data_IF_923252812454
#
_entry.id   IF_923252812454
#
_cell.length_a   1.000
_cell.length_b   1.000
_cell.length_c   1.000
_cell.angle_alpha   90.00
_cell.angle_beta   90.00
_cell.angle_gamma   90.00
#
_symmetry.space_group_name_H-M   'P 1'
#
loop_
_entity.id
_entity.type
_entity.pdbx_description
1 polymer ?
#
# COMPACT_ATOMS: atom_id res chain seq x y z
N UNK A 1 54.38 52.50 29.64
CA UNK A 1 53.64 52.93 30.50
C UNK A 1 52.37 51.71 30.82
N UNK A 2 53.08 50.83 32.02
CA UNK A 2 52.57 50.21 32.94
C UNK A 2 52.08 48.90 32.42
N UNK A 3 52.69 47.87 31.74
CA UNK A 3 52.39 46.38 33.25
C UNK A 3 50.73 45.57 33.18
N UNK A 4 51.24 44.43 33.07
CA UNK A 4 50.21 43.45 34.01
C UNK A 4 49.13 42.39 33.36
N UNK A 5 48.49 42.26 33.51
CA UNK A 5 49.38 40.51 33.81
C UNK A 5 47.96 39.66 33.55
N UNK A 6 48.11 38.08 33.06
CA UNK A 6 47.26 36.98 33.87
C UNK A 6 45.68 36.66 33.14
N UNK A 7 45.50 35.33 32.80
CA UNK A 7 45.99 34.17 33.22
C UNK A 7 45.47 32.88 32.34
N UNK A 8 45.91 32.12 32.01
CA UNK A 8 46.09 30.86 31.88
C UNK A 8 44.88 29.99 32.36
N UNK A 9 44.34 29.29 31.70
CA UNK A 9 43.84 27.55 32.05
C UNK A 9 43.24 26.91 31.19
N UNK A 10 43.97 26.25 29.94
CA UNK A 10 43.90 24.73 30.00
C UNK A 10 42.42 23.76 30.49
N UNK A 11 41.60 23.09 29.95
CA UNK A 11 41.91 21.80 29.23
C UNK A 11 40.30 21.44 28.47
N UNK A 12 40.46 20.46 27.13
CA UNK A 12 40.72 19.51 27.00
C UNK A 12 39.53 18.66 27.46
N UNK A 13 38.43 18.18 26.88
CA UNK A 13 39.23 17.20 26.23
C UNK A 13 37.64 16.84 25.03
N UNK A 14 37.61 16.14 23.50
CA UNK A 14 36.58 15.26 23.35
C UNK A 14 36.77 15.16 21.88
N UNK A 15 36.84 14.09 20.81
CA UNK A 15 37.40 14.00 19.49
C UNK A 15 36.86 13.83 18.41
N UNK A 16 38.16 14.51 17.87
CA UNK A 16 37.70 13.71 16.22
C UNK A 16 38.08 13.00 15.79
N UNK A 17 36.39 11.74 15.79
CA UNK A 17 35.81 10.76 14.89
C UNK A 17 35.59 10.73 13.17
N UNK A 18 36.24 10.05 12.67
CA UNK A 18 36.56 9.85 11.65
C UNK A 18 35.00 9.61 10.99
N UNK A 19 35.02 10.54 9.50
CA UNK A 19 33.84 10.48 8.35
C UNK A 19 34.10 8.56 8.12
N UNK A 20 33.27 7.92 8.40
CA UNK A 20 32.70 6.70 8.38
C UNK A 20 32.00 6.09 8.20
N UNK A 21 30.81 6.53 7.60
CA UNK A 21 29.70 5.63 6.79
C UNK A 21 29.23 6.10 5.54
N UNK A 22 29.61 5.40 4.30
CA UNK A 22 29.14 5.78 3.39
C UNK A 22 27.75 5.15 3.03
N UNK A 23 26.94 5.96 2.72
CA UNK A 23 25.43 5.51 2.23
C UNK A 23 25.48 4.63 1.31
N UNK A 24 25.12 3.50 1.84
CA UNK A 24 24.88 1.94 1.51
C UNK A 24 23.68 2.92 -0.12
N UNK A 25 23.91 3.10 -0.92
CA UNK A 25 23.56 3.35 -2.30
C UNK A 25 23.33 1.44 -2.62
N UNK A 26 21.97 1.45 -2.98
CA UNK A 26 21.94 0.14 -3.57
C UNK A 26 22.31 -0.18 -5.10
N UNK A 27 23.77 0.04 -5.01
CA UNK A 27 24.16 -0.48 -6.29
C UNK A 27 23.79 -2.19 -6.89
N UNK A 28 22.79 -1.86 -7.64
CA UNK A 28 23.04 -3.36 -8.42
C UNK A 28 23.85 -3.28 -9.06
N UNK A 29 25.10 -4.53 -8.57
CA UNK A 29 26.24 -4.69 -9.17
C UNK A 29 26.59 -5.23 -10.38
N UNK A 30 27.25 -4.59 -10.88
CA UNK A 30 28.09 -5.34 -12.32
C UNK A 30 28.49 -6.61 -12.63
N UNK A 31 27.93 -7.22 -11.23
CA UNK A 31 28.61 -8.68 -10.72
C UNK A 31 27.86 -9.98 -11.88
N UNK A 32 27.46 -9.90 -12.90
CA UNK A 32 27.10 -11.12 -13.57
C UNK A 32 27.86 -12.34 -13.81
N UNK A 33 29.34 -11.38 -13.82
CA UNK A 33 30.66 -12.34 -14.37
C UNK A 33 31.29 -13.20 -13.24
N UNK A 34 30.84 -11.96 -12.02
CA UNK A 34 31.47 -12.90 -10.34
C UNK A 34 30.43 -14.14 -9.99
N UNK A 35 28.88 -14.16 -10.58
CA UNK A 35 28.15 -14.86 -10.35
C UNK A 35 28.26 -16.32 -11.39
N UNK A 36 28.66 -15.75 -12.75
CA UNK A 36 29.35 -16.84 -13.25
C UNK A 36 30.09 -17.47 -13.32
N UNK A 37 31.49 -16.91 -12.81
CA UNK A 37 32.48 -17.21 -12.61
C UNK A 37 32.67 -18.11 -11.08
N UNK A 38 31.72 -18.46 -10.03
CA UNK A 38 31.92 -18.66 -9.20
C UNK A 38 32.66 -20.13 -8.34
N UNK A 39 32.85 -21.02 -9.55
CA UNK A 39 33.20 -21.88 -9.61
C UNK A 39 32.69 -23.53 -9.08
N UNK A 40 31.83 -22.66 -7.67
CA UNK A 40 31.32 -24.17 -6.96
C UNK A 40 29.77 -23.24 -6.70
N UNK A 41 28.61 -24.86 -6.23
CA UNK A 41 27.79 -24.56 -6.16
C UNK A 41 26.77 -24.04 -4.52
N UNK A 42 26.28 -23.33 -4.43
CA UNK A 42 25.40 -22.82 -3.31
C UNK A 42 24.09 -22.90 -3.28
N UNK A 43 23.16 -22.70 -2.27
CA UNK A 43 21.75 -22.58 -1.95
C UNK A 43 21.33 -21.10 -2.97
N UNK A 44 22.04 -20.32 -3.60
CA UNK A 44 21.56 -19.51 -4.07
C UNK A 44 22.31 -19.36 -5.64
N UNK A 45 23.42 -20.25 -6.02
CA UNK A 45 24.01 -20.81 -7.05
C UNK A 45 23.64 -21.83 -7.65
N UNK A 46 22.84 -22.71 -8.61
CA UNK A 46 23.10 -23.34 -9.38
C UNK A 46 24.05 -23.52 -10.56
N UNK A 47 24.64 -24.54 -11.21
CA UNK A 47 25.04 -24.40 -12.66
C UNK A 47 24.28 -25.84 -13.60
N UNK A 48 24.03 -25.25 -14.73
CA UNK A 48 23.08 -26.43 -15.83
C UNK A 48 24.12 -26.45 -16.73
N UNK A 49 24.10 -27.84 -17.16
CA UNK A 49 24.63 -28.04 -18.53
C UNK A 49 24.39 -27.04 -19.96
N UNK A 50 24.30 -27.40 -20.54
CA UNK A 50 23.87 -26.50 -22.21
C UNK A 50 22.42 -27.05 -22.06
N UNK A 51 21.46 -26.27 -21.89
CA UNK A 51 20.02 -27.14 -22.29
C UNK A 51 19.61 -26.35 -23.03
N UNK A 52 18.26 -26.61 -24.63
CA UNK A 52 17.61 -25.68 -25.14
C UNK A 52 16.13 -25.84 -23.83
N UNK A 53 15.58 -24.20 -24.49
CA UNK A 53 14.13 -24.13 -23.42
C UNK A 53 12.99 -24.58 -24.44
N UNK A 54 12.77 -25.99 -24.42
CA UNK A 54 11.74 -26.82 -25.55
C UNK A 54 10.55 -27.20 -24.63
N UNK A 55 9.45 -26.77 -24.72
CA UNK A 55 7.87 -27.11 -24.02
C UNK A 55 7.67 -28.08 -24.60
N UNK A 56 8.27 -28.73 -25.87
CA UNK A 56 7.80 -30.31 -26.31
C UNK A 56 8.32 -31.11 -25.45
N UNK A 57 9.58 -30.98 -25.18
CA UNK A 57 10.39 -31.67 -24.36
C UNK A 57 10.45 -31.35 -22.68
N UNK A 58 9.87 -31.18 -21.78
CA UNK A 58 8.74 -30.82 -21.09
C UNK A 58 9.86 -31.05 -19.91
N UNK A 59 10.74 -31.99 -19.60
CA UNK A 59 11.72 -32.76 -18.37
C UNK A 59 12.11 -32.03 -18.06
N UNK A 60 13.18 -31.16 -18.92
CA UNK A 60 14.39 -30.41 -18.74
C UNK A 60 13.65 -28.85 -18.79
N UNK A 61 12.90 -28.71 -18.83
CA UNK A 61 11.73 -27.12 -18.50
C UNK A 61 11.41 -27.27 -17.26
N UNK A 62 10.68 -28.64 -16.81
CA UNK A 62 10.54 -29.02 -15.53
C UNK A 62 11.59 -28.96 -14.17
N UNK A 63 12.83 -29.34 -14.52
CA UNK A 63 13.56 -29.87 -14.02
C UNK A 63 14.24 -28.15 -13.32
N UNK A 64 14.36 -27.09 -14.08
CA UNK A 64 14.97 -25.82 -14.32
C UNK A 64 13.70 -25.14 -13.49
N UNK A 65 12.32 -25.35 -13.87
CA UNK A 65 11.19 -25.13 -12.49
C UNK A 65 11.29 -25.62 -11.22
N UNK A 66 11.25 -26.92 -11.38
CA UNK A 66 12.15 -27.72 -9.67
C UNK A 66 13.04 -26.23 -8.82
N UNK A 67 13.75 -26.58 -9.66
CA UNK A 67 15.11 -25.79 -8.85
C UNK A 67 14.53 -24.00 -8.54
N UNK A 68 14.12 -23.46 -9.71
CA UNK A 68 13.39 -22.20 -9.40
C UNK A 68 12.64 -21.99 -8.12
N UNK A 69 11.56 -23.29 -7.97
CA UNK A 69 10.96 -23.31 -6.65
C UNK A 69 11.23 -23.62 -5.42
N UNK A 70 12.40 -23.99 -5.68
CA UNK A 70 13.37 -24.52 -4.59
C UNK A 70 14.08 -23.28 -3.84
N UNK A 71 14.82 -22.39 -4.71
CA UNK A 71 15.70 -21.18 -4.74
C UNK A 71 14.64 -20.30 -4.20
N UNK A 72 13.47 -20.20 -5.18
CA UNK A 72 12.50 -18.64 -4.58
C UNK A 72 12.16 -19.05 -2.95
N UNK A 73 11.51 -20.42 -2.70
CA UNK A 73 11.18 -20.46 -1.08
C UNK A 73 12.35 -20.56 -0.14
N UNK A 74 13.53 -20.74 -0.35
CA UNK A 74 14.92 -19.81 0.29
C UNK A 74 15.33 -19.36 0.13
N UNK A 75 16.74 -19.11 -0.59
CA UNK A 75 17.27 -17.34 -0.58
C UNK A 75 17.08 -16.59 -1.65
N UNK A 76 16.07 -17.33 -2.87
CA UNK A 76 16.49 -16.84 -4.12
C UNK A 76 17.39 -17.39 -4.28
N UNK A 77 18.22 -16.29 -5.85
CA UNK A 77 19.37 -16.80 -6.01
C UNK A 77 19.48 -17.17 -7.74
N UNK A 78 20.75 -18.05 -8.14
CA UNK A 78 20.77 -17.57 -9.74
C UNK A 78 20.96 -18.95 -10.09
N UNK A 79 20.49 -19.24 -11.33
CA UNK A 79 20.64 -20.56 -12.19
C UNK A 79 21.42 -20.05 -13.64
N UNK A 80 22.48 -20.76 -13.71
CA UNK A 80 23.25 -20.17 -14.98
C UNK A 80 23.44 -21.52 -15.36
N UNK A 81 23.22 -21.38 -17.13
CA UNK A 81 22.76 -22.41 -17.99
C UNK A 81 24.42 -22.56 -18.90
N UNK A 82 24.82 -23.09 -19.12
CA UNK A 82 26.04 -23.74 -20.30
C UNK A 82 27.12 -23.68 -19.31
N UNK A 83 26.93 -24.70 -18.09
CA UNK A 83 28.10 -25.13 -17.52
C UNK A 83 27.69 -26.43 -16.65
N UNK A 84 29.00 -27.24 -17.36
CA UNK A 84 28.44 -28.80 -16.80
C UNK A 84 29.40 -29.25 -16.20
N UNK A 85 28.99 -30.17 -15.02
CA UNK A 85 29.90 -30.80 -13.66
C UNK A 85 30.86 -31.70 -14.88
N UNK A 86 31.80 -31.68 -13.90
CA UNK A 86 33.12 -32.64 -14.79
C UNK A 86 33.58 -33.04 -13.06
N UNK A 87 34.50 -34.65 -13.04
CA UNK A 87 35.33 -34.88 -11.89
C UNK A 87 36.04 -33.97 -11.28
N UNK A 88 36.63 -32.95 -11.91
CA UNK A 88 37.31 -31.66 -11.31
C UNK A 88 37.08 -30.53 -11.39
N UNK A 89 35.56 -30.53 -11.12
CA UNK A 89 34.67 -29.02 -11.10
C UNK A 89 33.84 -29.00 -11.86
N UNK A 90 33.97 -27.62 -12.58
CA UNK A 90 33.02 -27.27 -13.60
C UNK A 90 33.49 -26.66 -15.18
N UNK A 91 32.73 -26.62 -16.03
CA UNK A 91 33.36 -26.56 -17.28
C UNK A 91 32.65 -25.59 -18.38
N UNK A 92 32.72 -24.55 -18.30
CA UNK A 92 32.34 -23.10 -19.18
C UNK A 92 31.99 -23.53 -20.25
N UNK A 93 30.84 -24.30 -20.74
CA UNK A 93 30.94 -25.07 -21.88
C UNK A 93 30.18 -23.97 -23.04
N UNK A 94 29.42 -23.38 -22.31
CA UNK A 94 28.58 -22.49 -23.02
C UNK A 94 27.29 -23.06 -23.65
N UNK A 95 26.18 -21.93 -24.13
CA UNK A 95 25.09 -22.25 -25.16
C UNK A 95 25.56 -21.56 -26.36
N UNK A 96 24.93 -22.48 -27.73
CA UNK A 96 24.64 -22.27 -28.83
C UNK A 96 23.82 -21.62 -29.03
N UNK A 97 24.11 -20.85 -30.49
CA UNK A 97 22.82 -19.01 -30.72
C UNK A 97 21.23 -19.76 -30.57
N UNK A 98 21.39 -20.84 -31.35
CA UNK A 98 20.08 -21.67 -31.15
C UNK A 98 19.46 -21.68 -29.57
N UNK A 99 20.10 -22.51 -28.80
CA UNK A 99 19.93 -22.56 -27.21
C UNK A 99 19.36 -21.20 -26.51
N UNK A 100 20.70 -20.03 -26.68
CA UNK A 100 20.28 -18.57 -26.23
C UNK A 100 18.80 -18.12 -26.86
N UNK A 101 18.58 -18.29 -27.92
CA UNK A 101 17.26 -18.35 -28.23
C UNK A 101 16.32 -18.69 -28.08
N UNK A 102 16.43 -20.04 -27.60
CA UNK A 102 14.88 -20.00 -26.76
C UNK A 102 14.71 -19.98 -25.22
N UNK A 103 15.65 -19.50 -24.76
CA UNK A 103 15.48 -18.86 -22.91
C UNK A 103 15.14 -17.13 -24.11
N UNK A 104 14.10 -17.06 -23.61
CA UNK A 104 12.90 -16.04 -22.97
C UNK A 104 12.31 -15.39 -22.14
N UNK A 105 12.70 -14.93 -21.38
CA UNK A 105 12.08 -14.22 -19.76
C UNK A 105 10.69 -14.45 -19.55
N UNK A 106 9.91 -13.83 -21.07
CA UNK A 106 8.82 -14.04 -20.86
C UNK A 106 7.86 -15.25 -21.05
N UNK A 107 8.56 -16.15 -21.94
CA UNK A 107 8.73 -17.59 -22.29
C UNK A 107 8.58 -18.49 -20.88
N UNK A 108 9.29 -18.27 -20.80
CA UNK A 108 9.92 -18.84 -18.80
C UNK A 108 9.04 -18.64 -17.87
N UNK A 109 8.80 -17.41 -17.84
CA UNK A 109 7.18 -17.08 -16.48
C UNK A 109 6.18 -17.64 -16.53
N UNK A 110 5.95 -17.33 -18.29
CA UNK A 110 4.41 -17.79 -18.55
C UNK A 110 4.97 -19.43 -18.48
N UNK A 111 5.83 -20.43 -18.94
CA UNK A 111 5.55 -22.13 -18.31
C UNK A 111 5.40 -22.11 -17.02
N UNK A 112 6.50 -21.28 -15.85
CA UNK A 112 6.79 -21.47 -14.50
C UNK A 112 5.18 -21.11 -14.02
N UNK A 113 4.57 -20.06 -14.11
CA UNK A 113 3.10 -19.29 -13.61
C UNK A 113 2.38 -20.97 -13.79
N UNK A 114 2.08 -22.01 -14.63
CA UNK A 114 1.68 -23.10 -14.34
C UNK A 114 1.83 -23.99 -13.70
N UNK A 115 2.83 -23.52 -12.79
CA UNK A 115 3.38 -24.44 -12.06
C UNK A 115 3.66 -24.44 -10.35
N UNK A 116 3.71 -22.48 -10.36
CA UNK A 116 3.63 -21.90 -9.31
C UNK A 116 2.48 -21.47 -8.68
N UNK A 117 2.15 -21.32 -7.72
CA UNK A 117 1.02 -20.39 -6.73
C UNK A 117 1.76 -20.20 -5.37
N UNK A 118 1.91 -18.98 -4.91
CA UNK A 118 2.00 -17.55 -6.18
C UNK A 118 2.71 -17.73 -6.80
N UNK A 119 2.30 -16.78 -8.58
CA UNK A 119 3.92 -16.79 -9.72
C UNK A 119 4.70 -15.95 -8.99
N UNK A 120 5.94 -16.68 -9.66
CA UNK A 120 7.48 -16.67 -9.67
C UNK A 120 7.84 -15.85 -10.88
N UNK A 121 8.26 -14.58 -10.57
CA UNK A 121 8.94 -13.88 -11.90
C UNK A 121 10.22 -13.64 -11.86
N UNK A 122 10.83 -14.55 -12.50
CA UNK A 122 12.19 -14.78 -12.74
C UNK A 122 13.09 -13.77 -13.68
N UNK A 123 13.88 -13.30 -13.66
CA UNK A 123 14.72 -12.15 -14.60
C UNK A 123 15.74 -13.24 -15.55
N UNK A 124 15.78 -13.04 -16.93
CA UNK A 124 16.82 -13.54 -17.66
C UNK A 124 18.06 -12.87 -18.21
N UNK A 125 19.35 -13.13 -18.31
CA UNK A 125 19.92 -12.16 -18.66
C UNK A 125 21.29 -13.05 -19.63
N UNK A 126 21.51 -12.87 -20.83
CA UNK A 126 22.66 -13.02 -21.90
C UNK A 126 23.74 -12.68 -21.30
N UNK A 127 25.23 -13.50 -20.96
CA UNK A 127 26.34 -12.74 -20.76
C UNK A 127 27.19 -14.25 -21.53
N UNK A 128 27.95 -12.86 -22.53
CA UNK A 128 29.16 -13.29 -22.94
C UNK A 128 30.42 -13.19 -21.87
N UNK A 129 31.47 -14.68 -22.34
CA UNK A 129 32.35 -14.29 -21.91
C UNK A 129 33.14 -15.82 -22.22
N UNK A 130 34.64 -15.36 -22.91
CA UNK A 130 35.62 -16.21 -23.74
C UNK A 130 34.94 -16.57 -24.56
N UNK A 131 34.51 -15.91 -25.36
CA UNK A 131 33.92 -16.26 -26.90
C UNK A 131 32.63 -17.38 -26.58
N UNK A 132 32.22 -17.46 -25.55
CA UNK A 132 31.01 -18.30 -25.29
C UNK A 132 29.75 -17.48 -24.38
N UNK A 133 28.66 -18.07 -24.71
CA UNK A 133 27.44 -17.56 -24.01
C UNK A 133 27.13 -18.13 -22.98
N UNK A 134 26.06 -17.59 -22.38
CA UNK A 134 25.51 -18.46 -21.06
C UNK A 134 24.25 -17.75 -20.61
N UNK A 135 23.29 -18.00 -20.23
CA UNK A 135 21.97 -17.98 -19.49
C UNK A 135 22.22 -17.87 -18.03
N UNK A 136 21.80 -16.49 -17.47
CA UNK A 136 21.74 -16.56 -16.13
C UNK A 136 20.32 -16.52 -15.45
N UNK A 137 19.96 -17.04 -14.88
CA UNK A 137 18.27 -16.74 -14.72
C UNK A 137 18.32 -16.38 -13.29
N UNK A 138 18.16 -15.12 -12.73
CA UNK A 138 18.12 -14.66 -11.36
C UNK A 138 16.66 -15.35 -10.90
N UNK A 139 16.48 -15.29 -9.69
CA UNK A 139 15.49 -16.31 -8.89
C UNK A 139 15.23 -15.24 -7.62
N UNK A 140 14.15 -14.54 -7.84
CA UNK A 140 13.98 -13.76 -6.55
C UNK A 140 13.01 -14.86 -5.44
N UNK A 141 13.81 -13.57 -4.58
CA UNK A 141 13.17 -14.82 -2.84
C UNK A 141 11.67 -14.67 -2.94
N UNK A 142 10.83 -15.70 -2.40
CA UNK A 142 9.51 -15.18 -1.99
C UNK A 142 9.09 -13.95 -0.90
N UNK A 143 8.46 -12.98 -1.52
CA UNK A 143 8.55 -11.72 -0.68
C UNK A 143 7.17 -11.60 0.63
N UNK A 144 6.27 -12.66 0.39
CA UNK A 144 5.23 -12.55 1.49
C UNK A 144 4.86 -14.51 1.59
N UNK A 145 3.97 -14.75 1.02
CA UNK A 145 3.64 -15.96 0.88
C UNK A 145 4.58 -16.77 -0.02
N UNK A 146 5.33 -18.33 0.40
CA UNK A 146 6.11 -19.05 -0.47
C UNK A 146 5.44 -19.59 -1.28
N UNK A 147 5.78 -20.54 -2.42
CA UNK A 147 5.28 -21.01 -4.03
C UNK A 147 5.30 -22.16 -3.82
N UNK A 148 3.85 -22.64 -3.69
CA UNK A 148 3.51 -24.29 -3.93
C UNK A 148 3.68 -24.42 -5.22
N UNK A 149 4.02 -26.00 -5.22
CA UNK A 149 4.12 -26.17 -6.83
C UNK A 149 2.69 -27.04 -6.90
N UNK A 150 1.81 -26.32 -7.88
CA UNK A 150 0.66 -26.52 -8.52
C UNK A 150 -0.36 -27.52 -9.63
N UNK A 151 1.11 -27.77 -10.04
CA UNK A 151 1.03 -28.80 -11.08
C UNK A 151 2.32 -29.86 -11.07
N UNK A 152 1.57 -31.42 -11.21
CA UNK A 152 2.44 -32.20 -11.59
C UNK A 152 3.14 -32.46 -13.10
N UNK A 153 4.48 -33.36 -12.97
CA UNK A 153 5.05 -33.84 -13.92
C UNK A 153 5.89 -34.52 -13.63
N UNK A 154 5.54 -36.09 -14.01
CA UNK A 154 6.15 -37.28 -14.00
C UNK A 154 7.61 -37.38 -13.79
N UNK A 155 8.27 -38.02 -12.61
CA UNK A 155 9.31 -38.04 -12.22
C UNK A 155 10.36 -36.72 -11.74
N UNK A 156 9.48 -35.21 -11.77
CA UNK A 156 10.19 -34.40 -11.40
C UNK A 156 9.60 -33.50 -10.57
N UNK A 157 8.18 -33.52 -10.53
CA UNK A 157 7.59 -32.65 -9.98
C UNK A 157 6.21 -33.03 -9.74
N UNK A 158 5.56 -32.52 -8.63
CA UNK A 158 4.41 -33.45 -7.61
C UNK A 158 3.79 -32.00 -6.70
N UNK A 159 1.91 -32.06 -6.90
CA UNK A 159 1.67 -31.00 -6.74
C UNK A 159 0.06 -31.82 -5.40
N UNK A 160 0.03 -31.09 -4.75
CA UNK A 160 0.66 -29.97 -4.02
C UNK A 160 1.90 -30.06 -3.61
N UNK A 161 3.11 -29.67 -3.25
CA UNK A 161 4.19 -29.53 -2.56
C UNK A 161 5.09 -28.36 -2.73
N UNK A 162 5.67 -27.68 -1.10
CA UNK A 162 6.58 -27.03 -1.46
C UNK A 162 7.92 -27.68 -1.20
N UNK A 163 8.31 -26.72 -2.25
CA UNK A 163 10.24 -27.46 -2.44
C UNK A 163 11.31 -26.31 -2.09
N UNK A 164 12.32 -27.01 -1.47
CA UNK A 164 12.95 -25.97 -0.84
C UNK A 164 14.87 -26.34 -1.23
N UNK A 165 15.60 -25.57 -1.25
CA UNK A 165 17.16 -25.97 -0.72
C UNK A 165 17.77 -27.12 0.08
N UNK A 166 18.08 -27.71 0.16
CA UNK A 166 18.90 -28.54 1.16
C UNK A 166 20.43 -27.86 1.81
N UNK A 167 20.44 -28.50 2.59
CA UNK A 167 21.91 -27.87 2.66
C UNK A 167 23.16 -28.28 1.57
N UNK A 168 22.58 -29.82 0.90
CA UNK A 168 23.34 -30.02 -0.55
C UNK A 168 23.41 -29.01 -2.12
N UNK A 169 22.66 -28.37 -1.33
CA UNK A 169 22.36 -27.74 -2.30
C UNK A 169 21.54 -28.11 -3.39
N UNK A 170 20.45 -28.94 -3.17
CA UNK A 170 19.28 -29.87 -4.33
C UNK A 170 18.50 -29.42 -4.10
N UNK A 171 17.52 -29.81 -4.46
CA UNK A 171 15.92 -28.93 -4.20
C UNK A 171 15.35 -30.59 -4.27
N UNK A 172 14.52 -30.53 -3.16
CA UNK A 172 13.69 -31.36 -2.29
C UNK A 172 12.36 -31.39 -1.70
N UNK A 173 11.41 -31.52 -1.63
CA UNK A 173 10.11 -31.47 -0.99
C UNK A 173 10.46 -31.30 0.12
N UNK A 174 9.87 -30.25 1.11
CA UNK A 174 10.00 -30.27 2.49
C UNK A 174 9.68 -31.29 3.28
N UNK A 175 10.42 -31.55 4.36
CA UNK A 175 10.38 -32.99 4.98
C UNK A 175 10.47 -33.20 6.24
N UNK A 176 10.79 -31.70 6.85
CA UNK A 176 11.31 -31.79 8.53
C UNK A 176 10.24 -30.64 9.08
N UNK A 177 10.11 -30.47 10.26
CA UNK A 177 9.83 -29.65 11.12
C UNK A 177 10.84 -28.14 11.15
N UNK A 178 12.01 -28.43 10.98
CA UNK A 178 13.48 -27.47 10.96
C UNK A 178 13.00 -26.43 9.29
N UNK A 179 12.77 -27.38 8.78
CA UNK A 179 12.50 -26.71 6.86
C UNK A 179 11.31 -26.19 7.23
N UNK A 180 10.57 -26.48 7.48
CA UNK A 180 9.02 -25.73 8.10
C UNK A 180 9.30 -24.56 8.54
N UNK A 181 10.21 -24.21 9.95
CA UNK A 181 10.17 -23.22 10.74
C UNK A 181 10.73 -22.85 10.23
N UNK A 182 11.70 -22.88 9.31
CA UNK A 182 12.85 -22.03 8.45
C UNK A 182 11.73 -20.95 7.43
N UNK A 183 11.01 -21.82 6.62
CA UNK A 183 10.11 -21.10 5.99
C UNK A 183 9.06 -20.22 6.43
N UNK A 184 8.67 -20.24 7.67
CA UNK A 184 7.89 -19.73 8.93
C UNK A 184 8.40 -18.14 8.80
N UNK A 185 9.50 -18.48 9.81
CA UNK A 185 10.63 -17.25 10.20
C UNK A 185 10.83 -16.10 9.03
N UNK A 186 11.16 -17.05 8.00
CA UNK A 186 11.18 -16.33 6.78
C UNK A 186 9.88 -15.64 6.18
N UNK A 187 8.87 -15.75 6.14
CA UNK A 187 7.85 -15.10 6.07
C UNK A 187 7.45 -14.05 7.03
N UNK A 188 7.52 -13.86 8.14
CA UNK A 188 7.64 -13.49 8.92
C UNK A 188 8.41 -12.24 9.16
N UNK A 189 9.78 -12.54 8.97
CA UNK A 189 10.69 -11.70 8.52
C UNK A 189 10.59 -11.12 7.28
N UNK A 190 9.90 -11.54 6.57
CA UNK A 190 9.94 -10.50 4.96
C UNK A 190 8.74 -9.80 5.25
N UNK A 191 7.51 -10.12 6.13
CA UNK A 191 6.84 -9.37 6.30
C UNK A 191 7.19 -7.69 7.52
N UNK A 192 8.10 -8.71 8.36
CA UNK A 192 8.76 -7.40 9.00
C UNK A 192 9.51 -6.43 8.60
N UNK A 193 9.79 -7.26 7.90
CA UNK A 193 11.28 -6.28 6.77
C UNK A 193 10.02 -5.23 5.78
N UNK A 194 9.22 -5.24 5.35
CA UNK A 194 8.24 -4.62 4.17
C UNK A 194 7.71 -3.96 5.60
N UNK A 195 7.24 -3.99 6.78
CA UNK A 195 6.51 -3.19 7.55
C UNK A 195 7.27 -2.47 8.40
N UNK A 196 8.39 -2.52 8.38
CA UNK A 196 9.95 -1.40 8.57
C UNK A 196 9.91 -0.82 7.71
N UNK A 197 9.98 -1.07 6.64
CA UNK A 197 10.73 -0.76 5.50
C UNK A 197 9.59 0.79 5.32
N UNK A 198 8.32 0.39 5.14
CA UNK A 198 6.87 1.04 5.07
C UNK A 198 7.18 2.18 6.76
N UNK A 199 7.47 1.84 7.57
CA UNK A 199 7.90 2.82 8.88
C UNK A 199 8.69 3.22 8.61
N UNK A 200 9.81 3.00 7.71
CA UNK A 200 10.95 3.36 7.70
C UNK A 200 10.81 4.52 6.61
N UNK A 201 10.30 4.37 5.84
CA UNK A 201 9.38 5.29 4.12
C UNK A 201 8.46 6.11 5.24
N UNK A 202 8.31 5.83 6.15
CA UNK A 202 7.51 7.05 6.80
C UNK A 202 8.06 7.81 7.70
N UNK A 203 8.94 7.32 8.44
CA UNK A 203 10.28 8.37 9.43
C UNK A 203 11.34 8.46 8.44
N UNK A 204 11.70 8.16 7.17
CA UNK A 204 12.99 8.65 6.25
C UNK A 204 12.28 9.31 5.15
N UNK A 205 10.99 8.98 5.00
CA UNK A 205 10.41 10.53 4.21
C UNK A 205 10.71 11.88 4.90
N UNK A 206 11.90 12.06 4.30
CA UNK A 206 12.00 13.46 4.21
C UNK A 206 10.67 14.06 3.26
N UNK A 207 9.91 15.02 3.28
CA UNK A 207 9.25 15.64 2.80
C UNK A 207 8.89 15.33 1.29
N UNK A 208 8.26 14.05 0.72
CA UNK A 208 7.77 14.30 -0.58
C UNK A 208 6.68 15.51 -0.16
N UNK A 209 7.34 17.06 -0.56
CA UNK A 209 6.78 18.03 -1.28
C UNK A 209 6.27 18.27 -2.28
N UNK A 210 4.62 17.51 -2.73
CA UNK A 210 3.99 17.66 -3.91
C UNK A 210 4.89 19.47 -4.61
N UNK A 211 4.89 18.79 -6.09
CA UNK A 211 5.36 19.95 -7.05
C UNK A 211 4.27 20.98 -6.35
N UNK A 212 4.57 22.11 -6.22
CA UNK A 212 3.93 23.76 -5.97
C UNK A 212 2.64 23.66 -6.80
N UNK A 213 2.98 23.57 -8.10
CA UNK A 213 1.93 24.40 -9.18
C UNK A 213 0.65 22.55 -9.28
N UNK A 214 1.00 21.65 -8.98
CA UNK A 214 0.10 20.29 -8.80
C UNK A 214 -0.38 20.29 -8.03
N UNK A 215 -0.51 20.95 -6.54
CA UNK A 215 -1.19 21.04 -5.32
C UNK A 215 -1.99 22.10 -5.47
N UNK A 216 -1.72 23.45 -5.91
CA UNK A 216 -2.25 24.68 -6.65
C UNK A 216 -3.56 23.93 -7.03
N UNK A 217 -3.04 23.44 -8.26
CA UNK A 217 -4.59 23.01 -9.37
C UNK A 217 -5.47 21.97 -8.12
N UNK A 218 -4.92 21.12 -7.71
CA UNK A 218 -5.43 20.25 -7.13
C UNK A 218 -6.65 21.21 -5.70
N UNK A 219 -5.70 22.04 -4.86
CA UNK A 219 -6.94 22.86 -4.17
C UNK A 219 -7.64 24.14 -4.83
N UNK A 220 -7.17 23.73 -6.02
CA UNK A 220 -8.24 25.04 -6.72
C UNK A 220 -9.84 24.01 -6.98
N UNK A 221 -9.36 22.55 -7.36
CA UNK A 221 -10.53 21.83 -7.25
C UNK A 221 -11.17 21.42 -5.96
N UNK A 222 -10.53 21.35 -5.15
CA UNK A 222 -10.90 21.85 -3.69
C UNK A 222 -12.03 22.93 -3.76
N UNK A 223 -11.56 23.66 -3.74
CA UNK A 223 -12.14 25.04 -3.44
C UNK A 223 -13.30 25.21 -4.39
N UNK A 224 -13.67 25.28 -5.65
CA UNK A 224 -14.37 25.14 -6.50
C UNK A 224 -15.57 23.85 -6.02
N UNK A 225 -15.02 22.48 -5.41
CA UNK A 225 -16.05 21.77 -5.21
C UNK A 225 -16.74 22.52 -3.99
N UNK A 226 -15.91 22.99 -2.83
CA UNK A 226 -16.53 23.23 -1.48
C UNK A 226 -17.43 24.70 -2.17
N UNK A 227 -17.42 25.24 -2.80
CA UNK A 227 -17.76 27.00 -3.16
C UNK A 227 -19.31 26.20 -3.79
N UNK A 228 -19.08 25.05 -4.82
CA UNK A 228 -20.30 24.99 -5.05
C UNK A 228 -21.47 23.98 -4.78
N UNK A 229 -20.91 23.65 -3.76
CA UNK A 229 -22.08 22.74 -2.62
C UNK A 229 -22.52 24.29 -1.77
N UNK A 230 -21.61 25.31 -1.45
CA UNK A 230 -22.01 26.02 -0.08
C UNK A 230 -23.06 27.36 -1.44
N UNK A 231 -23.08 27.80 -2.33
CA UNK A 231 -23.25 28.92 -3.18
C UNK A 231 -24.63 28.18 -3.68
N UNK A 232 -24.33 26.90 -4.24
CA UNK A 232 -25.41 26.56 -5.03
C UNK A 232 -26.59 25.49 -5.18
N UNK A 233 -25.34 24.48 -4.45
CA UNK A 233 -26.24 23.39 -3.93
C UNK A 233 -26.52 22.49 -2.74
N UNK A 234 -26.62 23.17 -1.75
CA UNK A 234 -26.64 22.62 -0.38
C UNK A 234 -28.01 22.67 -0.18
N UNK A 235 -29.33 21.57 -0.14
CA UNK A 235 -30.44 21.56 -0.03
C UNK A 235 -30.91 22.27 1.39
N UNK A 236 -30.19 22.64 2.40
CA UNK A 236 -30.65 22.78 3.52
C UNK A 236 -29.60 24.24 3.99
N UNK A 237 -29.58 24.78 2.89
CA UNK A 237 -28.90 26.07 3.66
C UNK A 237 -29.68 27.19 4.38
N UNK A 238 -31.17 26.90 3.95
CA UNK A 238 -31.99 27.63 5.28
C UNK A 238 -31.84 27.54 6.77
N UNK A 239 -31.35 26.22 6.78
CA UNK A 239 -31.43 25.45 7.81
C UNK A 239 -30.09 25.54 8.99
N UNK A 240 -28.89 26.44 7.75
CA UNK A 240 -27.93 27.32 8.52
C UNK A 240 -27.22 25.82 9.13
N UNK A 241 -26.89 24.38 9.34
CA UNK A 241 -26.31 23.92 9.25
C UNK A 241 -24.90 23.95 9.14
N UNK A 242 -23.44 23.78 10.13
CA UNK A 242 -22.14 24.28 9.75
C UNK A 242 -21.38 22.99 10.30
N UNK A 243 -22.04 21.81 10.95
CA UNK A 243 -21.29 20.45 11.06
C UNK A 243 -21.33 19.72 9.61
N UNK A 244 -20.40 19.63 8.79
CA UNK A 244 -19.91 18.53 7.73
C UNK A 244 -18.32 18.19 8.07
N UNK A 245 -18.37 16.93 7.18
CA UNK A 245 -16.92 15.86 7.57
C UNK A 245 -17.04 16.47 5.90
N UNK A 246 -15.62 16.70 5.77
CA UNK A 246 -14.83 16.42 4.52
C UNK A 246 -14.13 15.69 4.21
N UNK A 247 -14.19 14.70 3.21
CA UNK A 247 -12.65 14.04 2.45
C UNK A 247 -12.22 14.31 1.65
N UNK A 248 -11.00 14.23 0.82
CA UNK A 248 -10.82 14.39 -0.55
C UNK A 248 -9.60 13.31 -0.35
N UNK A 249 -9.09 12.77 -1.67
CA UNK A 249 -8.19 11.73 -2.27
C UNK A 249 -7.77 12.18 -3.82
N UNK A 250 -6.64 12.31 -3.62
CA UNK A 250 -6.06 12.61 -4.98
C UNK A 250 -3.79 12.20 -5.37
N UNK A 251 -4.04 12.14 -6.51
CA UNK A 251 -2.38 11.60 -6.84
C UNK A 251 -1.87 12.58 -6.30
N UNK A 252 -0.50 12.85 -6.07
CA UNK A 252 0.26 14.05 -5.77
C UNK A 252 0.79 14.98 -7.08
N UNK A 253 0.48 14.03 -8.62
CA UNK A 253 0.73 14.59 -9.70
C UNK A 253 -0.05 15.03 -10.27
N UNK A 254 -0.23 16.19 -11.13
CA UNK A 254 -1.49 16.81 -11.54
C UNK A 254 -1.72 16.50 -13.18
N UNK A 255 -2.72 16.22 -13.53
CA UNK A 255 -2.72 15.85 -15.16
C UNK A 255 -4.49 16.22 -15.57
N UNK A 256 -4.59 16.98 -15.95
CA UNK A 256 -6.36 17.60 -16.10
C UNK A 256 -7.31 16.46 -16.48
N UNK A 257 -6.83 15.79 -17.19
CA UNK A 257 -7.71 14.25 -17.97
C UNK A 257 -6.86 13.10 -17.98
N UNK A 258 -6.34 13.10 -17.07
CA UNK A 258 -5.86 11.21 -16.84
C UNK A 258 -6.84 10.31 -17.01
N UNK A 259 -7.78 10.46 -16.56
CA UNK A 259 -8.88 8.99 -16.64
C UNK A 259 -9.98 9.25 -17.33
N UNK A 260 -10.52 8.89 -18.42
CA UNK A 260 -11.55 8.75 -18.34
C UNK A 260 -13.16 8.72 -17.37
N UNK A 261 -14.46 9.33 -18.51
CA UNK A 261 -15.20 9.04 -17.45
C UNK A 261 -15.98 8.05 -17.07
N UNK A 262 -15.63 6.55 -17.91
CA UNK A 262 -15.87 5.54 -17.90
C UNK A 262 -15.21 4.82 -17.04
N UNK A 263 -14.19 5.16 -16.91
CA UNK A 263 -13.26 4.72 -15.87
C UNK A 263 -13.97 5.03 -14.37
N UNK A 264 -14.20 6.16 -14.82
CA UNK A 264 -14.36 7.07 -13.04
C UNK A 264 -15.53 6.38 -12.55
N UNK A 265 -16.56 5.72 -13.62
CA UNK A 265 -18.18 5.48 -13.24
C UNK A 265 -17.43 4.18 -12.53
N UNK A 266 -17.16 2.90 -13.25
CA UNK A 266 -16.38 1.45 -12.71
C UNK A 266 -15.79 1.69 -11.86
N UNK A 267 -14.93 2.59 -11.44
CA UNK A 267 -13.88 2.81 -9.98
C UNK A 267 -15.34 3.21 -9.15
N UNK A 268 -15.89 4.38 -9.35
CA UNK A 268 -17.49 4.47 -7.98
C UNK A 268 -17.76 3.24 -7.82
N UNK A 269 -18.99 2.85 -8.95
CA UNK A 269 -19.48 1.62 -8.59
C UNK A 269 -18.78 0.66 -7.97
N UNK A 270 -17.55 -0.21 -8.02
CA UNK A 270 -16.75 -0.73 -7.24
C UNK A 270 -16.64 -0.27 -6.20
N UNK A 271 -16.52 0.93 -5.79
CA UNK A 271 -16.05 1.32 -4.47
C UNK A 271 -17.06 1.80 -3.76
N UNK A 272 -18.17 1.38 -3.91
CA UNK A 272 -19.44 1.50 -3.25
C UNK A 272 -19.89 0.84 -2.68
N UNK A 273 -19.45 0.58 -1.01
CA UNK A 273 -19.15 -0.66 -0.15
C UNK A 273 -20.29 -0.03 1.24
N UNK A 274 -21.11 -1.24 1.37
CA UNK A 274 -22.12 -0.79 2.46
C UNK A 274 -21.29 -1.34 3.56
N UNK A 275 -21.27 -0.66 4.89
CA UNK A 275 -20.88 -1.27 6.44
C UNK A 275 -21.94 -0.83 7.32
N UNK A 276 -22.71 0.45 7.10
CA UNK A 276 -23.69 0.97 7.88
C UNK A 276 -25.38 1.02 7.53
N UNK A 277 -25.39 0.71 6.20
CA UNK A 277 -26.84 1.05 5.64
C UNK A 277 -26.96 1.84 4.63
N UNK A 278 -25.52 2.83 4.85
CA UNK A 278 -25.17 4.14 4.58
C UNK A 278 -23.79 3.95 3.73
N UNK A 279 -23.23 3.48 2.48
CA UNK A 279 -22.10 3.59 2.27
C UNK A 279 -21.47 4.93 2.10
N UNK A 280 -20.38 4.69 2.68
CA UNK A 280 -19.16 6.45 1.92
C UNK A 280 -19.29 7.42 0.78
N UNK A 281 -19.40 6.01 0.07
CA UNK A 281 -19.76 6.75 -1.87
C UNK A 281 -21.34 5.97 -1.47
N UNK A 282 -22.31 6.99 -1.82
CA UNK A 282 -23.72 6.65 -1.84
C UNK A 282 -23.81 6.51 -3.14
N UNK A 283 -24.06 5.18 -4.31
CA UNK A 283 -24.56 5.42 -5.25
C UNK A 283 -26.14 4.86 -5.45
N UNK A 284 -26.96 5.77 -5.67
CA UNK A 284 -28.81 4.90 -5.66
C UNK A 284 -29.07 4.88 -6.74
N UNK A 285 -29.61 3.26 -6.64
CA UNK A 285 -29.98 2.99 -7.63
C UNK A 285 -31.58 2.75 -7.95
N UNK A 286 -31.99 3.61 -7.36
CA UNK A 286 -33.90 3.76 -7.72
C UNK A 286 -33.78 5.37 -7.93
N UNK A 287 -32.50 6.18 -7.71
CA UNK A 287 -32.54 7.46 -8.19
C UNK A 287 -31.34 7.83 -9.24
N UNK A 288 -30.83 7.58 -10.09
CA UNK A 288 -30.01 7.90 -11.27
C UNK A 288 -29.94 9.35 -11.10
N UNK A 289 -31.04 9.89 -11.21
CA UNK A 289 -30.79 11.36 -11.22
C UNK A 289 -30.24 11.95 -10.67
N UNK A 290 -29.78 11.39 -9.63
CA UNK A 290 -28.65 12.45 -8.54
C UNK A 290 -27.38 12.55 -8.63
N UNK A 291 -27.40 11.49 -10.07
CA UNK A 291 -25.49 11.59 -10.23
C UNK A 291 -25.50 11.62 -11.78
N UNK A 292 -25.02 12.79 -11.70
CA UNK A 292 -24.87 13.55 -13.59
C UNK A 292 -23.04 13.60 -13.58
N UNK A 293 -22.99 13.53 -15.16
CA UNK A 293 -21.84 13.68 -15.70
C UNK A 293 -21.55 15.42 -15.88
N UNK A 294 -20.54 16.13 -15.37
CA UNK A 294 -19.61 17.18 -15.29
C UNK A 294 -18.20 17.58 -16.45
N UNK A 295 -18.12 18.59 -16.71
CA UNK A 295 -17.34 19.05 -18.09
C UNK A 295 -16.03 18.05 -17.74
N UNK A 296 -15.55 17.81 -16.57
CA UNK A 296 -14.41 16.94 -16.29
C UNK A 296 -14.31 15.94 -15.33
N UNK A 297 -15.60 15.40 -15.18
CA UNK A 297 -15.69 14.30 -14.08
C UNK A 297 -17.38 13.94 -13.75
N UNK A 298 -17.59 13.35 -12.82
CA UNK A 298 -18.70 12.80 -12.15
C UNK A 298 -19.00 13.54 -10.77
N UNK A 299 -20.39 14.04 -10.87
CA UNK A 299 -21.08 14.56 -9.33
C UNK A 299 -22.27 14.14 -8.98
N UNK A 300 -22.69 13.53 -7.84
CA UNK A 300 -23.34 13.30 -7.12
C UNK A 300 -24.01 14.14 -5.94
N UNK A 301 -25.42 14.58 -5.80
CA UNK A 301 -25.91 15.35 -4.50
C UNK A 301 -27.27 14.39 -4.02
N UNK A 302 -27.12 13.89 -2.84
CA UNK A 302 -28.23 13.03 -2.41
C UNK A 302 -28.75 13.96 -1.34
N UNK A 303 -29.59 14.51 -0.99
CA UNK A 303 -30.56 14.97 -0.10
C UNK A 303 -31.37 13.82 0.44
N UNK A 304 -31.77 13.70 1.50
CA UNK A 304 -32.21 12.18 2.11
C UNK A 304 -32.40 13.22 3.89
N UNK A 305 -33.66 12.08 4.24
CA UNK A 305 -33.99 12.37 5.68
C UNK A 305 -33.99 10.77 5.80
N UNK A 306 -33.21 10.49 7.69
CA UNK A 306 -33.13 9.10 7.78
C UNK A 306 -34.42 8.83 8.52
N UNK A 307 -35.03 7.68 8.73
CA UNK A 307 -36.21 7.05 9.20
C UNK A 307 -36.23 7.35 10.64
N UNK A 308 -35.10 8.48 11.27
CA UNK A 308 -35.38 9.35 12.42
C UNK A 308 -35.83 10.44 12.12
N UNK A 309 -35.88 11.17 10.93
CA UNK A 309 -36.35 12.17 10.46
C UNK A 309 -35.01 13.16 10.64
N UNK A 310 -33.63 12.98 10.82
CA UNK A 310 -32.51 13.43 10.65
C UNK A 310 -32.87 13.99 9.57
N UNK A 311 -32.16 14.95 8.94
CA UNK A 311 -31.60 15.57 7.82
C UNK A 311 -30.14 14.86 7.39
N UNK A 312 -29.94 14.51 6.24
CA UNK A 312 -28.86 13.91 5.37
C UNK A 312 -28.71 14.67 4.24
N UNK A 313 -27.19 15.06 3.52
CA UNK A 313 -26.67 15.31 2.72
C UNK A 313 -25.47 14.71 2.32
N UNK A 314 -25.23 13.91 1.44
CA UNK A 314 -24.01 13.63 0.68
C UNK A 314 -23.94 13.96 -0.23
N UNK A 315 -22.73 14.17 -0.59
CA UNK A 315 -22.25 15.60 -2.00
C UNK A 315 -20.85 14.84 -2.15
N UNK A 316 -20.47 14.45 -3.24
CA UNK A 316 -19.38 13.80 -4.43
C UNK A 316 -18.79 14.20 -5.44
N UNK A 317 -18.00 14.81 -5.51
CA UNK A 317 -17.48 14.92 -6.75
C UNK A 317 -16.04 13.91 -7.06
N UNK A 318 -15.95 13.37 -8.98
CA UNK A 318 -15.09 12.01 -8.87
C UNK A 318 -14.31 12.93 -10.05
N UNK A 319 -13.21 13.90 -10.37
CA UNK A 319 -12.96 14.47 -11.45
C UNK A 319 -11.69 13.85 -12.29
N UNK A 320 -11.64 13.67 -13.73
CA UNK A 320 -10.90 13.54 -14.29
C UNK A 320 -9.27 13.28 -14.26
N UNK A 321 -9.47 14.34 -13.34
CA UNK A 321 -7.17 14.16 -13.15
C UNK A 321 -6.92 13.79 -12.04
N UNK A 322 -8.42 12.62 -11.33
CA UNK A 322 -8.27 11.76 -10.51
C UNK A 322 -8.21 12.60 -8.78
N UNK A 323 -8.83 13.87 -8.50
CA UNK A 323 -9.49 14.26 -7.78
C UNK A 323 -10.91 13.82 -7.06
N UNK A 324 -10.89 13.17 -6.08
CA UNK A 324 -12.11 13.15 -5.54
C UNK A 324 -12.32 13.48 -4.12
N UNK A 325 -13.83 14.38 -3.84
CA UNK A 325 -14.13 15.21 -2.73
C UNK A 325 -14.96 14.57 -2.52
N UNK A 326 -15.39 14.73 -1.23
CA UNK A 326 -16.61 14.34 -0.34
C UNK A 326 -17.00 15.21 0.54
N UNK A 327 -18.75 15.36 1.08
CA UNK A 327 -18.80 16.33 2.14
C UNK A 327 -20.14 16.06 2.07
N UNK A 328 -19.93 15.69 3.58
CA UNK A 328 -21.27 14.82 4.22
C UNK A 328 -22.03 16.01 5.77
N UNK A 329 -23.03 16.18 5.41
CA UNK A 329 -23.74 16.61 6.83
C UNK A 329 -23.19 15.57 8.06
N UNK A 330 -22.85 15.70 8.91
CA UNK A 330 -22.75 15.29 10.45
C UNK A 330 -24.46 14.67 10.91
N UNK A 331 -24.45 13.61 11.13
CA UNK A 331 -25.59 13.41 11.59
C UNK A 331 -26.01 13.97 12.76
N UNK A 332 -24.87 13.65 13.81
CA UNK A 332 -24.94 14.84 15.10
C UNK A 332 -25.65 16.08 15.18
N UNK A 333 -25.12 16.43 13.77
CA UNK A 333 -25.63 17.77 13.67
C UNK A 333 -27.33 18.29 14.06
N UNK A 334 -27.81 17.38 12.61
CA UNK A 334 -29.01 17.27 12.55
C UNK A 334 -29.80 16.48 13.84
N UNK A 335 -29.38 15.31 14.28
CA UNK A 335 -30.61 14.64 15.21
C UNK A 335 -30.23 15.42 16.93
N UNK A 336 -28.91 15.93 17.44
CA UNK A 336 -29.15 17.05 18.31
C UNK A 336 -29.53 18.28 18.27
N UNK A 337 -29.83 18.73 17.48
CA UNK A 337 -30.53 20.49 16.89
C UNK A 337 -32.26 19.53 17.05
N UNK A 338 -32.77 18.53 16.64
CA UNK A 338 -34.08 18.36 16.85
C UNK A 338 -34.14 17.63 18.12
N UNK A 339 -33.61 17.34 19.22
CA UNK A 339 -33.43 17.40 20.27
C UNK A 339 -33.14 18.45 21.29
N UNK A 340 -33.05 19.37 20.18
CA UNK A 340 -32.82 20.69 21.24
C UNK A 340 -31.41 20.53 22.10
N UNK A 341 -30.80 20.02 22.08
CA UNK A 341 -29.58 19.71 22.40
C UNK A 341 -28.42 20.28 22.40
N UNK A 342 -27.08 19.87 22.75
CA UNK A 342 -26.14 21.06 22.45
C UNK A 342 -25.15 19.71 20.81
N UNK A 343 -24.58 20.80 20.37
CA UNK A 343 -23.94 20.66 19.30
C UNK A 343 -22.67 19.39 19.96
N UNK A 344 -23.11 18.17 19.39
CA UNK A 344 -21.65 17.16 19.20
C UNK A 344 -21.09 16.64 17.83
N UNK A 345 -19.91 15.57 18.28
CA UNK A 345 -19.46 14.87 17.49
C UNK A 345 -19.08 13.31 18.32
N UNK A 346 -19.57 12.25 17.93
CA UNK A 346 -19.34 11.07 17.86
C UNK A 346 -18.49 10.60 17.65
N UNK A 347 -17.52 9.72 18.90
CA UNK A 347 -16.58 9.14 18.54
C UNK A 347 -16.03 8.57 17.93
N UNK A 348 -17.70 7.35 17.84
CA UNK A 348 -17.80 6.36 17.34
C UNK A 348 -17.90 6.65 15.40
N UNK A 349 -18.57 7.68 15.42
CA UNK A 349 -19.33 7.84 14.03
C UNK A 349 -18.30 8.58 13.25
N UNK A 350 -17.29 9.30 13.94
CA UNK A 350 -16.31 9.68 13.05
C UNK A 350 -15.18 9.11 13.11
N UNK A 351 -14.55 7.64 13.61
CA UNK A 351 -13.79 7.34 13.39
C UNK A 351 -14.09 5.83 12.29
N UNK A 352 -15.63 5.49 12.37
CA UNK A 352 -16.00 4.70 11.52
C UNK A 352 -16.01 5.44 9.94
N UNK A 353 -16.21 7.10 9.78
CA UNK A 353 -16.52 7.91 8.95
C UNK A 353 -15.29 7.59 7.93
N UNK A 354 -13.87 7.37 8.94
CA UNK A 354 -12.83 7.85 8.61
C UNK A 354 -12.43 6.25 8.03
N UNK A 355 -12.13 5.28 8.78
CA UNK A 355 -12.38 3.95 8.41
C UNK A 355 -12.83 3.64 7.20
N UNK A 356 -14.13 3.97 6.85
CA UNK A 356 -15.08 4.03 5.36
C UNK A 356 -14.32 4.29 4.07
N UNK A 357 -13.83 5.81 4.89
CA UNK A 357 -13.00 7.08 3.60
C UNK A 357 -12.21 6.12 3.06
N UNK A 358 -11.23 6.46 4.10
CA UNK A 358 -9.60 4.96 3.50
C UNK A 358 -10.02 3.52 2.95
N UNK A 359 -10.80 2.98 3.86
CA UNK A 359 -11.15 1.77 2.75
C UNK A 359 -11.76 1.89 0.97
N UNK A 360 -13.27 3.06 1.10
CA UNK A 360 -13.65 2.93 0.28
C UNK A 360 -12.70 3.86 -1.62
N UNK A 361 -11.90 4.75 -0.69
CA UNK A 361 -11.39 5.51 -1.62
C UNK A 361 -9.93 4.64 -2.20
N UNK A 362 -9.63 3.77 -1.08
CA UNK A 362 -8.18 2.91 -1.48
C UNK A 362 -8.64 1.85 -2.89
N UNK A 363 -10.23 1.54 -2.94
CA UNK A 363 -10.75 0.90 -3.60
C UNK A 363 -10.91 1.62 -4.81
N UNK A 364 -11.33 2.74 -4.91
CA UNK A 364 -11.16 3.77 -5.94
C UNK A 364 -10.86 3.75 -6.83
N UNK A 365 -9.14 3.95 -6.26
CA UNK A 365 -8.17 4.19 -7.02
C UNK A 365 -7.57 2.46 -7.39
N UNK A 366 -8.14 1.77 -7.16
CA UNK A 366 -7.54 0.15 -7.58
C UNK A 366 -7.70 0.13 -8.83
N UNK A 367 -6.75 -0.58 -9.85
CA UNK A 367 -6.70 -0.36 -11.39
C UNK A 367 -6.76 1.46 -12.01
N UNK A 368 -6.58 2.04 -11.56
CA UNK A 368 -6.55 3.68 -11.34
C UNK A 368 -5.07 4.52 -11.62
N UNK A 369 -4.60 3.78 -10.44
CA UNK A 369 -2.92 4.15 -10.29
C UNK A 369 -2.15 2.76 -9.86
N UNK A 370 -1.10 3.32 -10.10
CA UNK A 370 0.06 2.04 -9.29
C UNK A 370 0.00 1.88 -7.95
N UNK A 371 0.12 0.97 -7.45
CA UNK A 371 0.72 0.74 -5.92
C UNK A 371 1.65 1.56 -5.37
N UNK A 372 2.30 2.32 -6.18
CA UNK A 372 3.60 2.95 -5.72
C UNK A 372 3.31 4.10 -5.66
N UNK A 373 2.41 4.81 -6.27
CA UNK A 373 2.22 6.01 -6.55
C UNK A 373 1.87 6.67 -5.36
N UNK A 374 1.49 7.90 -4.79
CA UNK A 374 1.75 8.50 -3.79
C UNK A 374 0.10 9.38 -4.15
N UNK A 375 -0.50 9.31 -2.85
CA UNK A 375 -1.85 9.83 -3.16
C UNK A 375 -1.63 10.38 -1.57
N UNK A 376 -2.64 11.73 -1.59
CA UNK A 376 -2.94 12.47 -0.22
C UNK A 376 -4.45 11.94 -0.23
N UNK A 377 -4.29 11.66 0.95
CA UNK A 377 -5.64 12.16 2.22
C UNK A 377 -5.95 13.15 2.65
N UNK A 378 -7.07 13.63 2.55
CA UNK A 378 -7.80 15.22 3.18
C UNK A 378 -8.77 15.04 4.00
N UNK A 379 -8.62 14.97 5.27
CA UNK A 379 -9.66 15.44 5.94
C UNK A 379 -10.01 16.10 6.83
N UNK A 380 -11.33 17.19 6.34
CA UNK A 380 -11.62 18.49 7.57
C UNK A 380 -12.69 18.13 7.95
N UNK A 381 -13.31 18.22 9.52
CA UNK A 381 -14.74 18.79 10.09
C UNK A 381 -14.57 20.21 10.62
N UNK A 382 -15.67 20.28 9.83
CA UNK A 382 -16.16 22.07 9.64
C UNK A 382 -17.39 22.05 11.00
N UNK A 383 -17.41 23.10 11.45
CA UNK A 383 -18.35 23.60 12.46
C UNK A 383 -17.91 23.10 13.76
N UNK A 384 -16.84 22.96 13.85
CA UNK A 384 -16.04 22.12 15.37
C UNK A 384 -15.92 23.23 16.54
N UNK A 385 -15.92 24.50 16.77
CA UNK A 385 -15.80 25.51 17.32
C UNK A 385 -16.95 25.56 18.44
N UNK A 386 -16.66 25.22 20.18
CA UNK A 386 -17.66 24.59 20.97
C UNK A 386 -18.24 23.59 20.76
N UNK A 387 -18.32 23.02 20.03
CA UNK A 387 -18.44 21.55 19.82
C UNK A 387 -17.93 20.62 20.50
N UNK A 388 -19.09 20.21 21.11
CA UNK A 388 -18.44 18.56 22.19
C UNK A 388 -18.37 17.40 21.71
N UNK A 389 -17.20 16.28 21.96
CA UNK A 389 -16.86 14.77 21.77
C UNK A 389 -17.85 14.01 23.11
N UNK A 390 -19.06 13.46 22.32
CA UNK A 390 -19.38 12.86 23.07
C UNK A 390 -19.63 11.05 22.73
N UNK A 391 -20.21 10.16 23.10
CA UNK A 391 -20.23 8.92 22.93
C UNK A 391 -22.11 8.66 23.11
N UNK A 392 -22.65 8.91 21.60
CA UNK A 392 -24.00 8.72 21.74
C UNK A 392 -24.34 7.27 22.17
N UNK A 393 -23.30 6.61 21.40
CA UNK A 393 -24.31 4.72 20.87
C UNK A 393 -24.37 4.58 22.66
N UNK A 394 -25.69 4.10 23.10
CA UNK A 394 -26.50 3.59 24.66
C UNK A 394 -25.27 2.94 25.69
N UNK A 395 -24.78 1.95 24.54
CA UNK A 395 -23.70 0.93 25.22
C UNK A 395 -22.09 1.17 25.43
N UNK A 396 -21.70 2.28 25.43
CA UNK A 396 -20.29 2.88 25.38
C UNK A 396 -20.17 3.74 26.31
N UNK A 397 -21.27 4.48 27.84
CA UNK A 397 -20.90 4.70 28.87
C UNK A 397 -20.39 6.62 27.89
N UNK A 398 -20.56 7.50 29.20
CA UNK A 398 -20.05 8.81 28.88
C UNK A 398 -18.54 9.09 28.72
N UNK A 399 -18.35 10.14 28.31
CA UNK A 399 -17.08 10.53 28.39
C UNK A 399 -16.59 11.05 29.60
N UNK A 400 -15.22 10.74 30.30
CA UNK A 400 -15.48 11.01 31.95
C UNK A 400 -14.81 12.72 31.57
N UNK A 401 -14.93 13.25 30.96
CA UNK A 401 -15.03 14.98 30.92
C UNK A 401 -15.65 14.88 29.60
N UNK A 402 -16.08 16.77 29.87
CA UNK A 402 -16.23 16.85 28.49
C UNK A 402 -15.12 18.22 27.82
N UNK A 403 -15.23 17.56 26.12
CA UNK A 403 -14.09 17.72 25.73
C UNK A 403 -14.62 18.73 24.56
N UNK A 404 -14.00 19.79 24.03
CA UNK A 404 -14.39 20.84 23.39
C UNK A 404 -13.79 21.15 22.17
N UNK A 405 -13.88 21.51 21.49
CA UNK A 405 -12.56 22.67 20.12
C UNK A 405 -13.18 23.84 20.34
N UNK A 406 -11.48 24.48 19.78
CA UNK A 406 -11.89 25.82 20.21
C UNK A 406 -11.65 26.42 18.94
N UNK A 407 -11.29 25.29 17.60
CA UNK A 407 -11.43 25.39 15.82
C UNK A 407 -12.34 25.35 15.59
N UNK A 408 -12.63 26.40 14.34
CA UNK A 408 -13.55 26.63 13.63
C UNK A 408 -14.09 25.41 12.97
N UNK A 409 -12.65 24.55 12.36
CA UNK A 409 -12.66 23.68 11.86
C UNK A 409 -11.19 22.85 12.14
N UNK A 410 -11.04 21.27 12.03
CA UNK A 410 -10.11 20.80 12.19
C UNK A 410 -9.32 19.83 10.89
N UNK A 411 -8.58 20.31 10.16
CA UNK A 411 -7.57 19.78 9.08
C UNK A 411 -6.67 18.49 9.67
N UNK A 412 -7.06 17.55 8.66
CA UNK A 412 -5.63 16.16 8.46
C UNK A 412 -5.25 16.67 7.22
N UNK A 413 -4.26 16.47 6.61
CA UNK A 413 -3.16 15.77 5.46
C UNK A 413 -2.73 14.91 5.85
N UNK A 414 -2.63 13.88 4.54
CA UNK A 414 -1.39 12.76 4.89
C UNK A 414 -1.22 12.39 3.26
N UNK A 415 0.27 11.91 2.82
CA UNK A 415 0.66 11.45 1.83
C UNK A 415 1.17 10.37 1.77
N UNK A 416 0.70 9.05 1.31
CA UNK A 416 1.49 7.96 1.32
C UNK A 416 1.12 7.23 0.04
N UNK A 417 1.91 6.35 -0.20
CA UNK A 417 1.99 5.27 -1.13
C UNK A 417 0.69 4.42 -1.57
N UNK A 418 -0.37 4.23 -2.48
CA UNK A 418 -1.62 3.62 -2.84
C UNK A 418 -1.76 2.42 -1.90
N UNK A 419 -0.62 1.35 -2.21
CA UNK A 419 -0.21 0.34 -1.25
C UNK A 419 -0.40 0.43 0.40
N UNK A 420 0.05 1.73 0.89
CA UNK A 420 0.50 1.65 2.29
C UNK A 420 -0.72 2.18 3.13
N UNK A 421 -1.78 3.10 2.10
CA UNK A 421 -3.24 3.13 2.65
C UNK A 421 -3.68 1.89 2.63
N UNK A 422 -3.86 0.92 1.81
CA UNK A 422 -4.11 -0.21 1.63
C UNK A 422 -4.04 -1.05 2.94
N UNK A 423 -2.71 -1.19 2.93
CA UNK A 423 -1.95 -1.98 3.72
C UNK A 423 -2.66 -2.22 5.03
N UNK A 424 -3.08 -1.16 5.76
CA UNK A 424 -3.47 -0.53 7.32
C UNK A 424 -4.40 0.79 7.43
N UNK A 425 -5.33 0.00 6.82
CA UNK A 425 -6.65 1.41 7.20
C UNK A 425 -6.80 1.30 8.17
N UNK A 426 -6.92 -0.04 9.24
CA UNK A 426 -7.39 0.45 10.84
C UNK A 426 -7.02 1.11 11.57
N UNK A 427 -5.36 1.16 11.04
CA UNK A 427 -4.21 1.85 11.87
C UNK A 427 -3.88 3.32 11.58
N UNK A 428 -4.46 3.52 9.67
CA UNK A 428 -4.68 4.72 9.83
C UNK A 428 -5.84 5.28 10.39
N UNK A 429 -6.96 5.12 10.11
CA UNK A 429 -7.90 5.71 10.95
C UNK A 429 -8.00 5.73 12.26
N UNK A 430 -7.59 4.84 12.81
CA UNK A 430 -7.25 4.98 14.54
C UNK A 430 -6.35 6.56 14.70
N UNK A 431 -5.28 6.65 14.03
CA UNK A 431 -4.92 7.38 13.99
C UNK A 431 -4.96 8.99 13.30
N UNK A 432 -5.48 8.64 12.32
CA UNK A 432 -6.63 10.23 11.67
C UNK A 432 -7.41 10.64 12.89
N UNK A 433 -8.27 9.70 13.43
CA UNK A 433 -9.15 9.71 14.51
C UNK A 433 -8.90 10.37 15.58
N UNK A 434 -7.54 10.00 16.06
CA UNK A 434 -6.52 10.33 17.70
C UNK A 434 -6.27 12.25 17.71
N UNK A 435 -5.37 12.30 15.87
CA UNK A 435 -5.60 14.00 15.65
C UNK A 435 -6.44 14.70 15.56
N UNK A 436 -8.01 14.35 15.20
CA UNK A 436 -8.94 14.78 15.63
C UNK A 436 -9.45 15.46 16.82
N UNK A 437 -9.38 14.19 17.81
CA UNK A 437 -9.96 14.18 19.08
C UNK A 437 -8.75 15.09 19.98
N UNK A 438 -7.48 15.01 19.78
CA UNK A 438 -6.47 15.77 20.42
C UNK A 438 -6.92 17.44 20.12
N UNK A 439 -7.37 17.98 18.78
CA UNK A 439 -8.01 19.24 18.79
C UNK A 439 -9.50 19.80 19.43
N UNK A 440 -10.32 18.32 20.40
CA UNK A 440 -11.02 18.68 21.10
C UNK A 440 -10.43 18.66 22.45
N UNK A 441 -8.61 18.60 22.41
CA UNK A 441 -8.19 18.72 24.34
C UNK A 441 -8.40 17.54 24.75
N UNK A 442 -8.81 16.33 24.11
CA UNK A 442 -8.40 15.22 24.81
C UNK A 442 -7.62 14.55 24.55
N UNK A 443 -6.36 14.94 25.67
CA UNK A 443 -5.01 14.50 25.50
C UNK A 443 -4.62 12.85 25.08
N UNK A 444 -5.54 11.96 26.06
CA UNK A 444 -5.46 10.49 25.59
C UNK A 444 -7.03 9.87 25.48
N UNK A 445 -7.29 9.94 23.83
CA UNK A 445 -8.41 9.14 23.41
C UNK A 445 -7.97 7.46 23.71
N UNK A 446 -8.34 6.54 24.12
CA UNK A 446 -8.35 5.17 23.89
C UNK A 446 -8.93 4.72 22.84
N UNK A 447 -7.64 4.50 22.09
CA UNK A 447 -7.33 3.96 21.20
C UNK A 447 -7.49 2.59 20.59
N UNK A 448 -7.39 1.73 21.81
CA UNK A 448 -8.16 0.02 21.93
C UNK A 448 -9.42 0.59 21.76
N UNK A 449 -10.29 1.16 22.62
CA UNK A 449 -11.84 1.19 21.78
C UNK A 449 -12.43 2.15 20.36
N UNK A 450 -11.38 3.05 19.97
CA UNK A 450 -11.62 3.15 18.92
C UNK A 450 -11.44 2.42 17.58
N UNK A 451 -10.38 1.59 17.38
CA UNK A 451 -10.14 0.15 16.88
C UNK A 451 -11.00 -0.52 16.85
N UNK A 452 -11.40 -1.29 18.11
CA UNK A 452 -12.84 -1.89 18.03
C UNK A 452 -13.40 -1.65 17.75
N UNK A 453 -14.22 -0.27 17.57
CA UNK A 453 -15.24 -0.01 17.03
C UNK A 453 -14.87 0.19 15.15
N UNK A 454 -13.49 0.51 14.54
CA UNK A 454 -13.50 0.53 13.41
C UNK A 454 -13.37 -1.62 12.98
N UNK A 455 -13.07 -1.90 13.68
CA UNK A 455 -12.79 -3.58 13.69
C UNK A 455 -13.94 -4.51 13.65
N UNK A 456 -15.63 -3.81 14.47
CA UNK A 456 -16.91 -4.21 14.61
C UNK A 456 -17.10 -3.84 13.19
N UNK A 457 -17.28 -2.56 12.67
CA UNK A 457 -18.14 -2.29 11.49
C UNK A 457 -17.15 -3.00 10.30
N UNK A 458 -16.38 -3.40 10.43
CA UNK A 458 -15.36 -4.05 9.21
C UNK A 458 -15.97 -5.99 8.80
N UNK A 459 -16.89 -5.96 10.21
CA UNK A 459 -16.68 -7.60 10.90
C UNK A 459 -17.94 -7.67 10.08
N UNK A 460 -18.93 -6.34 9.94
CA UNK A 460 -20.40 -6.58 9.58
C UNK A 460 -20.11 -6.63 7.79
N UNK A 461 -20.17 -7.64 7.58
CA UNK A 461 -20.36 -8.06 5.84
C UNK A 461 -22.15 -8.65 5.84
N UNK A 462 -22.36 -7.49 5.17
CA UNK A 462 -23.94 -7.99 5.10
C UNK A 462 -24.48 -8.21 3.42
#
# INVERSE_FOLDING_TARGET
MKSQEKQNIFTDVLPQVQKGSSARTNVVPDDLKDILLRGYETKDLDYKAPIMWDENNKKACCEVVKDILGMANTLGGYIVIGVSESSNGFIWDGITDQQARSFDTSRVNRFLQNYADPPINTTLRKKDHDGKTFVIIGVPRFSDTPHICQKDYPGVLTAPTLYVRTDNNETAPIRSSADFRFILENAIRNRGDKLLASVRAILTTGEVSPNPNDEEQFQAQFSEAAIRFDMTLNPYKEKNYSGYREAAFYPTRFEDRRFTLDELRAAAERASIDFRGWPFLFISRSRPDLRYAIQDGWEALIPDVDFQGNDRVDFWRFQQSGFFYHRVLIWEESHQRRQGQPSTMDVGALAMYVAEAIHCLTKLYENLLDDTEQVTFSLRVLGTKDRQLERLDSKGGSLSMIYRSKLPEIRFSRILPLADWRAAIVEHAVEISKEVFLRFNWEQPSLGIIRQIIQKMFARQL
#
